data_IF_757228243408
#
_entry.id   IF_757228243408
#
_cell.length_a   1.000
_cell.length_b   1.000
_cell.length_c   1.000
_cell.angle_alpha   90.00
_cell.angle_beta   90.00
_cell.angle_gamma   90.00
#
_symmetry.space_group_name_H-M   'P 1'
#
loop_
_entity.id
_entity.type
_entity.pdbx_description
1 polymer ?
#
# COMPACT_ATOMS: atom_id res chain seq x y z
N UNK A 1 -22.95 -34.08 17.06
CA UNK A 1 -23.08 -34.95 18.33
C UNK A 1 -22.53 -34.69 19.99
N UNK A 2 -21.43 -33.85 19.78
CA UNK A 2 -20.65 -33.55 21.13
C UNK A 2 -21.74 -32.54 22.20
N UNK A 3 -22.31 -31.59 21.26
CA UNK A 3 -23.74 -30.12 21.66
C UNK A 3 -24.91 -31.17 22.22
N UNK A 4 -25.12 -32.48 21.88
CA UNK A 4 -26.62 -33.35 22.15
C UNK A 4 -26.08 -33.78 23.77
N UNK A 5 -25.01 -34.35 23.51
CA UNK A 5 -24.42 -34.83 24.55
C UNK A 5 -24.33 -33.91 26.02
N UNK A 6 -24.03 -32.76 25.53
CA UNK A 6 -23.94 -31.51 26.55
C UNK A 6 -24.45 -30.42 26.31
N UNK A 7 -25.93 -30.18 26.55
CA UNK A 7 -26.66 -29.13 25.79
C UNK A 7 -26.30 -27.90 26.77
N UNK A 8 -25.95 -28.18 27.96
CA UNK A 8 -25.59 -27.24 28.99
C UNK A 8 -24.26 -26.39 28.96
N UNK A 9 -23.36 -26.58 27.80
CA UNK A 9 -22.66 -25.82 26.94
C UNK A 9 -22.86 -24.90 26.23
N UNK A 10 -23.86 -24.73 26.06
CA UNK A 10 -24.98 -23.64 25.27
C UNK A 10 -25.23 -22.12 26.24
N UNK A 11 -25.10 -22.15 27.18
CA UNK A 11 -25.10 -21.46 28.40
C UNK A 11 -23.38 -20.57 28.21
N UNK A 12 -22.49 -20.73 27.76
CA UNK A 12 -21.11 -20.83 27.40
C UNK A 12 -21.33 -18.72 26.91
N UNK A 13 -22.50 -18.53 25.64
CA UNK A 13 -22.68 -17.65 25.23
C UNK A 13 -22.77 -16.77 25.98
N UNK A 14 -23.34 -16.59 27.28
CA UNK A 14 -23.85 -15.85 28.26
C UNK A 14 -22.45 -14.98 28.69
N UNK A 15 -22.75 -14.02 28.44
CA UNK A 15 -21.13 -13.29 29.11
C UNK A 15 -21.33 -13.40 30.63
N UNK A 16 -22.20 -13.40 31.26
CA UNK A 16 -22.25 -14.08 32.63
C UNK A 16 -20.90 -14.55 33.03
N UNK A 17 -20.51 -15.67 32.62
CA UNK A 17 -19.44 -17.03 32.58
C UNK A 17 -17.94 -15.88 32.27
N UNK A 18 -17.56 -15.28 31.46
CA UNK A 18 -16.83 -14.13 31.26
C UNK A 18 -16.56 -13.28 32.65
N UNK A 19 -17.41 -12.71 33.03
CA UNK A 19 -17.27 -11.73 33.80
C UNK A 19 -17.32 -12.83 35.38
N UNK A 20 -17.42 -14.06 35.81
CA UNK A 20 -17.22 -14.81 36.44
C UNK A 20 -16.12 -15.23 36.74
N UNK A 21 -15.29 -15.42 35.39
CA UNK A 21 -14.13 -16.13 35.37
C UNK A 21 -12.78 -14.91 35.60
N UNK A 22 -13.24 -13.54 35.47
CA UNK A 22 -12.39 -12.48 35.27
C UNK A 22 -12.28 -12.35 36.90
N UNK A 23 -13.88 -12.56 37.65
CA UNK A 23 -13.45 -12.57 38.92
C UNK A 23 -13.06 -13.39 40.15
N UNK A 24 -12.92 -14.75 39.77
CA UNK A 24 -12.61 -15.84 40.64
C UNK A 24 -11.17 -16.04 40.04
N UNK A 25 -10.55 -15.83 38.81
CA UNK A 25 -9.54 -16.79 38.77
C UNK A 25 -8.73 -14.97 37.58
N UNK A 26 -8.61 -14.04 38.19
CA UNK A 26 -7.85 -12.95 37.59
C UNK A 26 -6.65 -13.11 36.72
N UNK A 27 -5.59 -13.93 37.68
CA UNK A 27 -4.15 -14.04 36.41
C UNK A 27 -4.17 -15.15 35.10
N UNK A 28 -5.69 -16.15 35.63
CA UNK A 28 -5.37 -17.27 34.78
C UNK A 28 -6.76 -16.28 33.64
N UNK A 29 -7.46 -15.78 33.93
CA UNK A 29 -8.38 -14.94 32.92
C UNK A 29 -7.28 -14.00 32.30
N UNK A 30 -6.30 -13.17 32.96
CA UNK A 30 -5.45 -12.23 32.26
C UNK A 30 -4.75 -13.23 31.20
N UNK A 31 -4.17 -14.07 31.37
CA UNK A 31 -3.25 -14.93 30.48
C UNK A 31 -4.29 -15.52 29.24
N UNK A 32 -5.64 -16.08 29.78
CA UNK A 32 -6.52 -16.55 29.06
C UNK A 32 -6.95 -15.36 28.05
N UNK A 33 -7.62 -14.16 27.90
CA UNK A 33 -7.78 -13.27 27.16
C UNK A 33 -6.92 -12.85 25.69
N UNK A 34 -5.50 -13.29 26.37
CA UNK A 34 -4.34 -12.82 25.10
C UNK A 34 -4.45 -14.19 24.09
N UNK A 35 -4.95 -15.22 24.82
CA UNK A 35 -4.92 -16.26 23.69
C UNK A 35 -6.06 -16.61 23.29
N UNK A 36 -7.30 -16.22 23.88
CA UNK A 36 -8.56 -16.03 23.01
C UNK A 36 -8.73 -15.08 22.23
N UNK A 37 -8.33 -14.08 22.21
CA UNK A 37 -7.69 -12.79 21.23
C UNK A 37 -7.34 -13.41 19.73
N UNK A 38 -6.65 -14.18 19.50
CA UNK A 38 -6.74 -15.39 18.88
C UNK A 38 -7.54 -15.44 17.76
N UNK A 39 -8.66 -16.08 18.40
CA UNK A 39 -10.29 -16.56 17.47
C UNK A 39 -11.02 -15.30 17.09
N UNK A 40 -10.70 -14.20 17.23
CA UNK A 40 -11.25 -12.75 16.69
C UNK A 40 -10.07 -12.15 15.48
N UNK A 41 -8.98 -12.76 15.49
CA UNK A 41 -8.15 -12.59 14.61
C UNK A 41 -8.37 -12.69 12.88
N UNK A 42 -8.44 -11.55 11.97
CA UNK A 42 -8.97 -11.77 10.69
C UNK A 42 -10.34 -10.91 10.14
N UNK A 43 -11.02 -10.17 11.43
CA UNK A 43 -12.10 -9.43 11.91
C UNK A 43 -11.75 -8.00 11.04
N UNK A 44 -10.67 -7.92 11.56
CA UNK A 44 -9.72 -6.46 10.52
C UNK A 44 -9.47 -6.76 8.96
N UNK A 45 -9.30 -7.79 8.30
CA UNK A 45 -8.97 -8.39 7.13
C UNK A 45 -10.15 -8.03 6.20
N UNK A 46 -11.64 -8.35 6.41
CA UNK A 46 -12.85 -7.92 6.23
C UNK A 46 -12.97 -6.53 6.03
N UNK A 47 -12.13 -5.67 6.80
CA UNK A 47 -12.28 -4.14 6.64
C UNK A 47 -11.61 -3.66 5.66
N UNK A 48 -10.20 -4.45 5.05
CA UNK A 48 -9.43 -4.43 4.00
C UNK A 48 -9.83 -4.77 3.20
N UNK A 49 -10.61 -5.72 3.00
CA UNK A 49 -12.09 -6.21 1.83
C UNK A 49 -13.64 -5.37 1.54
N UNK A 50 -13.48 -4.67 1.93
CA UNK A 50 -14.60 -3.60 1.88
C UNK A 50 -14.81 -2.74 0.76
N UNK A 51 -13.42 -2.37 0.03
CA UNK A 51 -12.91 -2.01 -0.99
C UNK A 51 -13.90 -3.01 -2.02
N UNK A 52 -13.45 -4.01 -2.30
CA UNK A 52 -14.16 -5.45 -3.23
C UNK A 52 -15.13 -5.69 -3.09
N UNK A 53 -16.16 -5.70 -1.65
CA UNK A 53 -17.39 -6.34 -1.84
C UNK A 53 -18.27 -5.42 -1.19
N UNK A 54 -17.88 -4.21 -0.11
CA UNK A 54 -18.40 -3.56 -0.04
C UNK A 54 -19.35 -3.96 1.26
N UNK A 55 -20.27 -3.44 2.68
CA UNK A 55 -20.69 -3.31 3.95
C UNK A 55 -21.37 -4.26 3.90
N UNK A 56 -22.65 -4.32 2.66
CA UNK A 56 -23.76 -5.15 3.38
C UNK A 56 -23.75 -6.18 2.89
N UNK A 57 -22.98 -6.99 1.87
CA UNK A 57 -22.46 -8.39 1.73
C UNK A 57 -21.59 -9.45 2.89
N UNK A 58 -20.85 -7.91 3.51
CA UNK A 58 -19.98 -8.99 4.36
C UNK A 58 -20.41 -8.89 5.34
N UNK A 59 -21.66 -7.89 6.09
CA UNK A 59 -22.22 -8.00 7.37
C UNK A 59 -23.20 -9.03 7.48
N UNK A 60 -23.86 -9.02 6.14
CA UNK A 60 -25.22 -10.53 5.82
C UNK A 60 -24.38 -11.49 6.15
N UNK A 61 -23.50 -12.26 5.27
CA UNK A 61 -22.37 -13.24 5.60
C UNK A 61 -21.84 -13.48 6.48
N UNK A 62 -21.57 -12.56 7.30
CA UNK A 62 -20.71 -12.56 8.54
C UNK A 62 -21.71 -13.19 9.66
N UNK A 63 -23.08 -12.04 9.58
CA UNK A 63 -24.06 -12.30 11.07
C UNK A 63 -24.37 -14.01 10.38
N UNK A 64 -25.28 -13.86 9.23
CA UNK A 64 -25.96 -15.29 8.80
C UNK A 64 -25.56 -16.70 9.13
N UNK A 65 -24.24 -16.99 8.69
CA UNK A 65 -23.53 -17.93 8.02
C UNK A 65 -22.55 -17.64 8.93
N UNK A 66 -21.31 -17.07 9.07
CA UNK A 66 -20.34 -17.69 9.26
C UNK A 66 -20.06 -17.15 11.59
N UNK A 67 -20.44 -16.39 11.47
CA UNK A 67 -20.83 -16.27 13.08
C UNK A 67 -21.64 -17.13 14.17
N UNK A 68 -22.66 -18.27 13.33
CA UNK A 68 -23.15 -19.09 13.95
C UNK A 68 -22.42 -20.32 13.76
N UNK A 69 -21.94 -20.74 12.73
CA UNK A 69 -21.12 -21.57 12.62
C UNK A 69 -19.94 -21.41 13.37
N UNK A 70 -19.53 -21.08 13.23
CA UNK A 70 -18.26 -20.62 14.85
C UNK A 70 -18.77 -20.78 16.05
N UNK A 71 -19.56 -20.46 16.54
CA UNK A 71 -20.43 -20.83 17.40
C UNK A 71 -20.21 -22.19 17.81
N UNK A 72 -21.51 -22.79 17.00
CA UNK A 72 -21.71 -24.04 17.11
C UNK A 72 -20.34 -25.06 17.17
N UNK A 73 -19.21 -24.14 16.10
CA UNK A 73 -17.78 -24.89 16.23
C UNK A 73 -16.84 -24.85 17.86
N UNK A 74 -16.97 -23.74 18.16
CA UNK A 74 -16.53 -23.59 19.50
C UNK A 74 -17.26 -24.36 20.56
N UNK A 75 -18.45 -24.12 20.64
CA UNK A 75 -19.19 -24.66 21.50
C UNK A 75 -19.21 -26.44 21.40
N UNK A 76 -18.74 -27.03 20.20
CA UNK A 76 -18.69 -28.34 20.48
C UNK A 76 -17.13 -28.86 20.17
N UNK A 77 -16.14 -28.22 19.95
CA UNK A 77 -15.25 -28.33 20.51
C UNK A 77 -14.87 -28.39 22.39
N UNK A 78 -15.80 -27.06 22.81
CA UNK A 78 -15.96 -27.27 24.28
C UNK A 78 -16.84 -28.46 25.22
N UNK A 79 -17.73 -28.61 24.52
CA UNK A 79 -18.50 -30.04 25.06
C UNK A 79 -17.25 -31.02 24.89
N UNK A 80 -17.01 -31.58 23.86
CA UNK A 80 -15.66 -32.54 23.81
C UNK A 80 -14.76 -32.59 24.71
N UNK A 81 -13.69 -31.19 25.23
CA UNK A 81 -13.43 -30.97 25.68
C UNK A 81 -13.37 -31.27 27.45
N UNK A 82 -14.90 -31.18 27.48
CA UNK A 82 -15.35 -31.60 29.07
C UNK A 82 -16.33 -33.23 28.89
N UNK A 83 -16.40 -33.58 27.91
CA UNK A 83 -16.30 -35.19 27.97
C UNK A 83 -15.23 -35.78 28.05
N UNK A 84 -14.21 -35.44 27.66
CA UNK A 84 -12.92 -35.83 27.54
C UNK A 84 -12.00 -35.36 28.40
N UNK A 85 -12.39 -35.42 29.72
CA UNK A 85 -11.28 -34.84 31.08
C UNK A 85 -11.15 -33.38 31.41
N UNK A 86 -10.68 -32.65 30.04
CA UNK A 86 -10.68 -31.12 30.55
C UNK A 86 -9.14 -30.94 29.72
N UNK A 87 -8.45 -31.95 29.03
CA UNK A 87 -7.30 -32.05 28.57
C UNK A 87 -7.03 -32.74 27.54
N UNK A 88 -7.06 -32.03 25.78
CA UNK A 88 -7.06 -32.18 24.73
C UNK A 88 -6.16 -31.68 24.02
N UNK A 89 -5.35 -32.08 23.21
CA UNK A 89 -4.33 -31.59 22.87
C UNK A 89 -5.45 -30.88 21.12
N UNK A 90 -5.57 -31.30 20.51
CA UNK A 90 -5.89 -30.78 18.95
C UNK A 90 -7.47 -31.29 18.97
N UNK A 91 -8.02 -30.09 19.73
CA UNK A 91 -9.82 -30.34 19.91
C UNK A 91 -10.52 -30.75 18.61
N UNK A 92 -9.91 -29.59 17.69
CA UNK A 92 -10.92 -29.64 15.99
C UNK A 92 -10.71 -30.99 15.16
N UNK A 93 -9.00 -31.50 15.57
CA UNK A 93 -9.35 -32.91 14.84
C UNK A 93 -9.43 -34.00 15.51
N UNK A 94 -9.44 -33.83 16.71
CA UNK A 94 -9.33 -35.28 17.72
C UNK A 94 -10.94 -35.74 17.91
N UNK A 95 -11.60 -34.25 17.74
CA UNK A 95 -13.53 -34.69 17.49
C UNK A 95 -13.52 -35.46 16.72
N UNK A 96 -13.09 -35.41 15.24
CA UNK A 96 -13.29 -36.28 14.05
C UNK A 96 -12.52 -37.61 14.20
N UNK A 97 -13.37 -38.59 14.21
CA UNK A 97 -13.06 -39.63 14.47
C UNK A 97 -13.03 -40.64 13.34
N UNK A 98 -12.01 -41.49 12.94
CA UNK A 98 -12.23 -42.59 12.06
C UNK A 98 -12.02 -41.72 10.07
N UNK A 99 -13.11 -42.05 9.39
CA UNK A 99 -12.66 -41.35 7.99
C UNK A 99 -13.10 -40.10 7.99
N UNK A 100 -14.09 -39.30 8.73
CA UNK A 100 -14.02 -37.76 8.37
C UNK A 100 -12.72 -37.00 9.37
N UNK A 101 -11.47 -37.22 9.62
CA UNK A 101 -10.51 -36.74 9.82
C UNK A 101 -9.50 -36.26 8.55
N UNK A 102 -9.65 -36.98 7.54
CA UNK A 102 -8.75 -37.05 6.35
C UNK A 102 -10.02 -35.66 5.53
N UNK A 103 -11.09 -35.69 5.23
CA UNK A 103 -11.66 -34.63 4.52
C UNK A 103 -11.72 -33.37 5.83
N UNK A 104 -11.91 -33.39 6.64
CA UNK A 104 -11.24 -32.11 7.85
C UNK A 104 -10.62 -31.46 7.34
N UNK A 105 -9.08 -32.37 7.44
CA UNK A 105 -7.77 -32.05 7.08
C UNK A 105 -7.42 -30.96 5.32
N UNK A 106 -7.85 -32.22 4.84
CA UNK A 106 -8.28 -31.11 3.68
C UNK A 106 -9.01 -29.91 3.34
N UNK A 107 -9.96 -29.77 4.39
CA UNK A 107 -10.80 -28.53 4.29
C UNK A 107 -9.86 -27.32 4.83
N UNK A 108 -9.43 -28.00 6.41
CA UNK A 108 -9.01 -27.21 6.84
C UNK A 108 -7.42 -26.09 6.18
N UNK A 109 -6.70 -27.40 5.46
CA UNK A 109 -5.63 -27.26 4.50
C UNK A 109 -6.05 -25.74 3.18
N UNK A 110 -7.14 -26.07 2.81
CA UNK A 110 -7.71 -25.14 2.01
C UNK A 110 -8.06 -23.62 2.29
N UNK A 111 -9.02 -24.13 3.47
CA UNK A 111 -9.30 -22.82 4.37
C UNK A 111 -8.32 -21.72 4.42
N UNK A 112 -6.64 -22.29 5.07
CA UNK A 112 -5.28 -21.80 5.40
C UNK A 112 -5.23 -21.21 3.74
N UNK A 113 -5.05 -21.65 2.64
CA UNK A 113 -4.45 -21.53 1.61
C UNK A 113 -5.32 -20.15 1.15
N UNK A 114 -6.72 -19.95 1.49
CA UNK A 114 -7.64 -19.14 1.40
C UNK A 114 -7.42 -18.14 1.97
N UNK A 115 -6.84 -18.04 2.93
CA UNK A 115 -7.21 -17.05 4.11
C UNK A 115 -5.78 -16.00 3.73
N UNK A 116 -4.48 -16.82 3.56
CA UNK A 116 -3.29 -16.60 3.14
C UNK A 116 -3.59 -15.69 1.80
N UNK A 117 -4.02 -16.12 0.81
CA UNK A 117 -4.21 -15.25 -0.08
C UNK A 117 -5.65 -13.88 0.12
N UNK A 118 -6.46 -14.07 0.96
CA UNK A 118 -6.80 -13.07 1.28
C UNK A 118 -5.82 -11.77 1.96
N UNK A 119 -4.86 -12.20 2.95
CA UNK A 119 -3.62 -11.33 3.38
C UNK A 119 -3.08 -10.95 2.63
N UNK A 120 -2.69 -11.79 1.69
CA UNK A 120 -1.83 -11.41 0.77
C UNK A 120 -1.99 -10.22 -0.59
N UNK A 121 -3.65 -10.16 -0.81
CA UNK A 121 -4.42 -9.15 -1.53
C UNK A 121 -4.69 -7.99 -0.71
N UNK A 122 -4.77 -8.22 0.47
CA UNK A 122 -4.76 -6.96 1.25
C UNK A 122 -3.57 -6.35 1.90
N UNK A 123 -1.97 -6.91 1.64
CA UNK A 123 -1.03 -5.92 1.62
C UNK A 123 -0.90 -5.63 0.18
N UNK A 124 -1.12 -5.73 -0.92
CA UNK A 124 -0.76 -5.56 -2.14
C UNK A 124 -1.75 -4.03 -1.71
N UNK A 125 -3.10 -3.92 -1.97
CA UNK A 125 -4.04 -2.84 -1.32
C UNK A 125 -3.53 -1.76 -0.81
N UNK A 126 -3.00 -2.21 0.63
CA UNK A 126 -2.34 -1.18 1.74
C UNK A 126 -1.10 -0.79 1.19
N UNK A 127 -0.18 -1.34 0.60
CA UNK A 127 1.04 -1.22 -0.10
C UNK A 127 0.20 0.24 -1.16
N UNK A 128 -0.38 -0.24 -1.95
CA UNK A 128 -0.78 0.56 -3.44
C UNK A 128 -1.05 2.42 -2.42
N UNK A 129 -2.15 1.79 -1.23
CA UNK A 129 -2.57 3.25 -0.68
C UNK A 129 -1.59 4.14 0.09
N UNK A 130 -0.68 3.29 0.57
CA UNK A 130 0.88 3.67 1.15
C UNK A 130 1.36 4.55 -0.33
N UNK A 131 1.71 4.06 -1.46
CA UNK A 131 1.97 4.41 -2.25
C UNK A 131 1.21 5.66 -3.22
N UNK A 132 -0.14 6.13 -3.49
CA UNK A 132 -0.71 6.85 -3.31
C UNK A 132 -1.01 7.94 -2.69
N UNK A 133 -0.64 7.75 -1.11
CA UNK A 133 -0.05 8.80 -0.09
C UNK A 133 0.96 9.49 -0.15
N UNK A 134 1.85 9.27 -1.27
CA UNK A 134 3.47 9.46 -1.42
C UNK A 134 4.11 9.00 -0.10
N UNK A 135 3.82 7.60 0.41
CA UNK A 135 4.49 7.06 1.67
C UNK A 135 5.71 6.18 1.54
N UNK A 136 5.65 5.77 0.39
CA UNK A 136 6.22 4.75 -0.82
C UNK A 136 6.91 5.10 -1.76
N UNK A 137 8.11 4.88 -2.08
CA UNK A 137 8.13 4.53 -3.90
C UNK A 137 7.41 4.27 -4.46
N UNK A 138 7.30 4.75 -5.49
CA UNK A 138 6.48 4.04 -6.75
C UNK A 138 7.27 2.30 -7.44
N UNK A 139 6.04 1.65 -6.35
CA UNK A 139 6.34 0.15 -6.90
C UNK A 139 5.77 -0.06 -7.93
N UNK A 140 6.27 -1.53 -8.96
CA UNK A 140 5.27 -2.09 -9.90
C UNK A 140 3.94 -2.28 -9.76
N UNK A 141 2.68 -1.82 -9.81
CA UNK A 141 1.58 -2.71 -10.00
C UNK A 141 1.19 -2.97 -11.09
N UNK A 142 0.97 -4.27 -11.32
CA UNK A 142 0.10 -4.99 -12.40
C UNK A 142 -1.33 -4.90 -12.17
N UNK A 143 -2.43 -4.45 -12.93
CA UNK A 143 -3.63 -5.01 -12.73
C UNK A 143 -3.79 -6.07 -13.44
N UNK A 144 -4.69 -7.51 -12.65
CA UNK A 144 -5.40 -8.17 -13.39
C UNK A 144 -6.50 -8.57 -13.46
N UNK A 145 -7.29 -7.34 -13.54
CA UNK A 145 -8.59 -7.45 -13.84
C UNK A 145 -8.96 -6.12 -14.75
N UNK A 146 -9.76 -5.92 -16.05
CA UNK A 146 -10.35 -4.87 -16.88
C UNK A 146 -10.93 -4.03 -15.74
N UNK A 147 -12.19 -5.02 -14.74
CA UNK A 147 -13.16 -4.41 -14.18
C UNK A 147 -13.13 -3.71 -12.92
N UNK A 148 -12.05 -4.75 -12.59
CA UNK A 148 -11.92 -4.18 -11.02
C UNK A 148 -10.43 -3.96 -10.47
N UNK A 149 -10.42 -2.40 -10.57
CA UNK A 149 -9.04 -1.47 -10.71
C UNK A 149 -8.34 -2.16 -9.02
N UNK A 150 -9.39 -2.69 -7.74
CA UNK A 150 -8.26 -3.50 -6.85
C UNK A 150 -8.37 -4.62 -6.66
N UNK A 151 -8.01 -5.49 -7.59
CA UNK A 151 -7.74 -6.81 -7.99
C UNK A 151 -6.04 -6.46 -9.05
N UNK A 152 -5.04 -6.07 -7.96
CA UNK A 152 -4.10 -5.92 -8.64
C UNK A 152 -2.52 -6.87 -8.02
N UNK A 153 -1.65 -7.55 -8.59
CA UNK A 153 -0.56 -7.64 -8.18
C UNK A 153 1.38 -6.95 -8.07
N UNK A 154 1.58 -6.99 -6.79
CA UNK A 154 2.92 -6.46 -6.64
C UNK A 154 3.71 -7.50 -6.48
N UNK A 155 4.78 -7.71 -7.78
CA UNK A 155 5.28 -8.81 -7.82
C UNK A 155 6.94 -8.35 -6.47
N UNK A 156 7.17 -7.75 -6.36
CA UNK A 156 8.27 -7.37 -5.89
C UNK A 156 7.95 -7.58 -4.10
N UNK A 157 6.59 -7.11 -3.65
CA UNK A 157 6.11 -6.59 -2.22
C UNK A 157 5.73 -8.52 -2.05
N UNK A 158 5.08 -9.23 -2.92
CA UNK A 158 4.86 -10.51 -2.97
C UNK A 158 5.79 -11.20 -2.73
N UNK A 159 7.36 -11.04 -3.64
CA UNK A 159 8.63 -11.66 -2.94
C UNK A 159 9.32 -11.14 -1.89
N UNK A 160 8.99 -10.18 -1.18
CA UNK A 160 9.21 -9.79 0.11
C UNK A 160 8.57 -10.30 1.22
N UNK A 161 7.10 -10.27 1.02
CA UNK A 161 6.28 -11.36 1.85
C UNK A 161 6.38 -12.95 1.77
N UNK A 162 6.91 -13.39 0.90
CA UNK A 162 7.28 -14.75 0.90
C UNK A 162 8.82 -14.64 1.68
N UNK A 163 9.44 -14.44 1.15
CA UNK A 163 11.25 -14.15 1.87
C UNK A 163 10.91 -14.05 3.43
N UNK A 164 10.06 -13.01 3.96
CA UNK A 164 9.73 -13.27 5.27
C UNK A 164 9.15 -13.73 6.10
N UNK A 165 8.19 -14.11 5.63
CA UNK A 165 7.17 -15.70 5.58
C UNK A 165 8.02 -16.49 5.91
N UNK A 166 8.66 -17.01 5.20
CA UNK A 166 9.55 -18.31 5.04
C UNK A 166 10.75 -17.68 6.01
N UNK A 167 11.24 -16.78 6.53
CA UNK A 167 12.48 -16.67 7.48
C UNK A 167 11.55 -16.64 9.16
N UNK A 168 10.45 -16.14 9.07
CA UNK A 168 9.34 -16.31 10.31
C UNK A 168 8.96 -17.99 10.60
N UNK A 169 8.90 -18.38 9.60
CA UNK A 169 8.64 -20.21 9.40
C UNK A 169 9.84 -21.44 10.04
N UNK A 170 11.14 -20.85 9.60
CA UNK A 170 12.22 -21.25 9.74
C UNK A 170 12.51 -20.73 11.37
N UNK A 171 12.58 -19.74 11.11
CA UNK A 171 12.73 -19.05 12.51
C UNK A 171 12.17 -19.23 14.20
N UNK A 172 11.24 -19.44 14.11
CA UNK A 172 9.87 -19.95 15.24
C UNK A 172 10.04 -21.52 15.23
N UNK A 173 9.83 -22.09 13.92
CA UNK A 173 9.95 -23.70 13.91
C UNK A 173 8.39 -24.19 14.00
N UNK A 174 7.76 -23.71 15.36
CA UNK A 174 6.61 -24.38 15.56
C UNK A 174 5.45 -22.71 15.76
N UNK A 175 4.38 -23.59 15.51
CA UNK A 175 3.24 -22.36 15.43
C UNK A 175 2.44 -21.55 16.83
N UNK A 176 2.95 -22.61 17.56
CA UNK A 176 2.63 -21.95 19.02
C UNK A 176 3.10 -20.70 19.25
N UNK A 177 4.81 -20.39 18.92
CA UNK A 177 5.24 -19.64 19.38
C UNK A 177 5.23 -18.14 17.62
N UNK A 178 4.30 -18.43 16.52
CA UNK A 178 4.14 -17.68 15.92
C UNK A 178 2.94 -16.90 16.30
N UNK A 179 1.81 -17.66 16.88
CA UNK A 179 0.68 -17.19 17.58
C UNK A 179 1.13 -16.47 18.07
N UNK A 180 1.53 -16.31 19.18
CA UNK A 180 2.51 -15.02 20.38
C UNK A 180 2.95 -13.81 19.53
N UNK A 181 3.05 -13.91 18.23
CA UNK A 181 4.34 -13.05 17.56
C UNK A 181 3.02 -12.10 16.88
N UNK A 182 2.18 -12.72 16.35
CA UNK A 182 0.95 -11.74 15.66
C UNK A 182 0.51 -10.94 16.17
N UNK A 183 -0.82 -11.83 17.71
CA UNK A 183 -1.25 -10.58 18.45
C UNK A 183 -1.42 -9.20 18.94
N UNK A 184 -0.15 -9.12 18.97
CA UNK A 184 0.04 -7.63 19.57
C UNK A 184 0.13 -6.63 18.36
N UNK A 185 0.76 -7.03 16.95
CA UNK A 185 0.18 -6.23 15.95
C UNK A 185 -1.42 -5.63 15.15
N UNK A 186 -2.03 -7.23 15.81
CA UNK A 186 -3.84 -6.76 15.75
C UNK A 186 -4.03 -5.79 17.02
N UNK A 187 -4.17 -6.08 18.13
CA UNK A 187 -4.32 -5.55 18.82
C UNK A 187 -3.90 -4.48 18.71
N UNK A 188 -2.41 -3.72 18.87
CA UNK A 188 -2.08 -2.58 18.44
C UNK A 188 -2.86 -1.68 17.31
N UNK A 189 -3.30 -2.34 16.21
CA UNK A 189 -4.32 -1.67 15.61
C UNK A 189 -5.22 -1.50 15.33
N UNK A 190 -5.89 -2.32 16.75
CA UNK A 190 -7.28 -2.19 16.97
C UNK A 190 -7.08 -0.74 18.08
N UNK A 191 -6.39 -0.82 19.36
CA UNK A 191 -6.40 0.83 19.65
C UNK A 191 -6.11 1.82 18.95
N UNK A 192 -5.15 1.98 17.67
CA UNK A 192 -4.82 3.19 16.60
C UNK A 192 -6.70 3.30 15.99
N UNK A 193 -7.15 2.07 15.77
CA UNK A 193 -8.50 2.16 14.79
C UNK A 193 -9.55 3.00 15.72
N UNK A 194 -9.55 2.39 16.97
CA UNK A 194 -10.86 3.20 18.10
C UNK A 194 -10.15 4.60 18.57
N UNK A 195 -8.97 4.82 18.69
CA UNK A 195 -8.29 6.83 18.55
C UNK A 195 -8.52 7.57 17.40
N UNK A 196 -8.63 6.29 16.27
CA UNK A 196 -8.94 7.28 14.85
C UNK A 196 -10.63 7.36 14.63
N UNK A 197 -11.47 6.30 15.34
CA UNK A 197 -13.07 6.20 15.15
C UNK A 197 -13.44 7.68 16.81
N UNK A 198 -12.62 7.76 17.66
CA UNK A 198 -12.71 8.83 18.45
C UNK A 198 -12.98 10.23 17.70
N UNK A 199 -11.75 10.14 16.78
CA UNK A 199 -11.35 11.98 15.68
C UNK A 199 -12.49 11.77 14.61
N UNK A 200 -12.73 10.80 14.24
CA UNK A 200 -14.02 10.55 13.05
C UNK A 200 -15.40 10.75 13.84
N UNK A 201 -15.84 10.52 14.46
CA UNK A 201 -17.37 11.03 15.64
C UNK A 201 -16.86 12.75 15.92
N UNK A 202 -15.98 13.11 16.01
CA UNK A 202 -15.85 13.97 16.74
C UNK A 202 -15.79 15.46 15.66
N UNK A 203 -14.86 14.67 14.70
CA UNK A 203 -14.56 15.82 13.72
C UNK A 203 -15.17 15.83 12.44
N UNK A 204 -15.45 14.50 11.68
CA UNK A 204 -16.08 14.68 11.08
C UNK A 204 -18.19 14.25 11.12
N UNK A 205 -18.51 13.31 11.89
CA UNK A 205 -19.80 12.96 11.89
C UNK A 205 -20.62 14.57 13.01
N UNK A 206 -19.45 15.24 14.02
CA UNK A 206 -19.58 15.95 14.10
C UNK A 206 -20.64 15.89 15.61
N UNK A 207 -20.18 14.33 16.18
CA UNK A 207 -21.01 13.86 17.72
C UNK A 207 -20.91 14.62 18.37
N UNK A 208 -22.02 14.92 19.63
CA UNK A 208 -21.68 15.46 20.99
C UNK A 208 -20.56 14.87 21.73
N UNK A 209 -19.92 15.49 21.88
CA UNK A 209 -18.63 14.70 22.66
C UNK A 209 -18.39 13.50 24.07
N UNK A 210 -20.05 14.27 24.38
CA UNK A 210 -20.00 12.97 25.71
C UNK A 210 -20.66 11.44 24.72
N UNK A 211 -21.31 11.35 23.92
CA UNK A 211 -21.30 10.24 23.32
C UNK A 211 -20.04 9.60 22.82
N UNK A 212 -19.37 10.58 22.19
CA UNK A 212 -18.33 10.60 21.58
C UNK A 212 -17.20 9.79 22.70
N UNK A 213 -17.17 10.24 23.45
CA UNK A 213 -16.02 9.93 24.61
C UNK A 213 -16.94 8.52 25.57
N UNK A 214 -18.14 8.13 25.72
CA UNK A 214 -18.46 7.30 26.61
C UNK A 214 -18.32 6.19 25.29
N UNK A 215 -18.20 6.59 23.70
CA UNK A 215 -18.33 4.83 23.70
C UNK A 215 -17.04 4.52 23.03
N UNK A 216 -15.95 5.46 22.64
CA UNK A 216 -14.60 5.37 23.07
C UNK A 216 -14.29 4.79 24.01
N UNK A 217 -14.56 4.96 25.17
CA UNK A 217 -14.15 4.38 26.36
C UNK A 217 -14.78 3.29 26.62
N UNK A 218 -15.71 2.63 26.03
CA UNK A 218 -16.13 1.74 26.00
C UNK A 218 -15.04 0.55 25.25
N UNK A 219 -15.11 1.06 23.84
CA UNK A 219 -13.92 0.33 23.21
C UNK A 219 -12.61 0.26 23.45
N UNK A 220 -11.72 1.23 24.21
CA UNK A 220 -10.79 1.61 24.65
C UNK A 220 -10.47 0.58 26.07
N UNK A 221 -11.81 0.30 26.48
CA UNK A 221 -11.25 -0.70 27.70
C UNK A 221 -10.92 -1.92 27.36
N UNK A 222 -11.64 -2.66 26.43
CA UNK A 222 -11.15 -3.98 25.73
C UNK A 222 -10.29 -3.69 25.32
N UNK A 223 -9.82 -2.60 23.73
CA UNK A 223 -9.01 -2.70 23.07
C UNK A 223 -7.70 -2.81 24.42
N UNK A 224 -7.92 -2.19 25.18
CA UNK A 224 -6.84 -1.96 26.09
C UNK A 224 -5.84 -3.17 26.68
N UNK A 225 -7.52 -3.76 27.55
CA UNK A 225 -6.92 -5.15 27.89
C UNK A 225 -6.76 -6.37 27.11
N UNK A 226 -6.99 -6.29 26.22
CA UNK A 226 -6.55 -7.11 24.94
C UNK A 226 -5.14 -6.97 24.69
N UNK A 227 -4.53 -5.42 24.19
CA UNK A 227 -3.24 -5.05 24.40
C UNK A 227 -2.51 -5.65 25.97
N UNK A 228 -3.01 -5.27 26.95
CA UNK A 228 -2.12 -5.39 27.68
C UNK A 228 -1.84 -6.41 27.96
N UNK A 229 -2.64 -7.75 27.42
CA UNK A 229 -2.69 -8.93 28.24
C UNK A 229 -1.58 -9.48 27.17
N UNK A 230 -1.86 -9.64 25.70
CA UNK A 230 -0.90 -9.75 24.68
C UNK A 230 0.84 -8.95 24.93
N UNK A 231 0.76 -7.52 25.33
CA UNK A 231 2.16 -7.20 25.68
C UNK A 231 3.19 -8.20 26.13
N UNK A 232 3.36 -8.66 27.20
CA UNK A 232 3.53 -9.63 28.21
C UNK A 232 4.24 -10.29 27.13
N UNK A 233 3.62 -11.14 25.78
CA UNK A 233 4.21 -12.11 25.08
C UNK A 233 4.93 -11.34 24.02
N UNK A 234 5.27 -10.09 24.07
CA UNK A 234 6.66 -9.59 23.38
C UNK A 234 7.75 -10.26 23.39
N UNK A 235 8.37 -10.85 25.06
CA UNK A 235 9.59 -11.39 25.55
C UNK A 235 9.32 -12.92 24.73
N UNK A 236 7.98 -13.78 24.13
CA UNK A 236 7.51 -14.78 23.87
C UNK A 236 7.43 -15.30 22.20
N UNK A 237 8.18 -14.10 21.66
CA UNK A 237 7.79 -14.03 20.26
C UNK A 237 7.01 -12.75 19.58
N UNK A 238 6.52 -12.00 20.42
CA UNK A 238 5.64 -10.42 20.05
C UNK A 238 6.97 -9.50 19.65
N UNK A 239 8.02 -9.45 19.81
CA UNK A 239 8.94 -8.70 19.05
C UNK A 239 9.12 -8.35 17.91
N UNK A 240 9.00 -10.21 17.32
CA UNK A 240 9.52 -10.23 15.96
C UNK A 240 8.38 -9.28 14.94
N UNK A 241 6.97 -9.23 15.35
CA UNK A 241 6.36 -8.40 14.31
C UNK A 241 5.99 -6.40 14.78
N UNK A 242 7.15 -6.19 15.66
CA UNK A 242 7.36 -5.12 16.28
C UNK A 242 8.66 -4.59 15.45
N UNK A 243 9.55 -5.63 14.99
CA UNK A 243 10.54 -5.37 14.51
C UNK A 243 10.59 -5.50 12.72
N UNK A 244 9.42 -5.45 12.61
CA UNK A 244 9.26 -5.79 11.10
C UNK A 244 8.12 -4.52 10.58
N UNK A 245 7.53 -3.79 11.62
CA UNK A 245 6.30 -3.10 11.77
C UNK A 245 7.43 -1.40 11.51
N UNK A 246 8.27 -1.93 12.74
CA UNK A 246 9.69 -0.28 13.11
C UNK A 246 10.36 -0.47 11.89
N UNK A 247 11.01 -1.41 10.98
CA UNK A 247 10.95 -1.56 9.71
C UNK A 247 10.93 -0.86 8.51
N UNK A 248 9.39 -1.21 8.54
CA UNK A 248 8.18 -0.36 7.49
C UNK A 248 8.15 0.76 8.10
N UNK A 249 8.28 1.24 8.80
CA UNK A 249 8.04 2.74 9.51
C UNK A 249 8.97 3.23 9.07
N UNK A 250 10.41 2.59 9.79
CA UNK A 250 11.95 3.88 9.35
C UNK A 250 11.76 4.22 7.71
N UNK A 251 11.49 2.85 6.85
CA UNK A 251 11.71 3.17 5.52
C UNK A 251 10.86 4.40 5.08
N UNK A 252 9.15 4.40 5.40
CA UNK A 252 8.33 5.23 4.92
C UNK A 252 9.33 6.51 5.76
N UNK A 253 9.14 6.87 7.09
CA UNK A 253 9.77 7.95 7.06
C UNK A 253 10.41 8.25 6.60
N UNK A 254 11.56 7.73 6.28
CA UNK A 254 12.74 8.02 5.33
C UNK A 254 12.68 8.34 3.87
N UNK A 255 11.78 7.71 3.51
CA UNK A 255 11.05 8.09 1.91
C UNK A 255 10.16 9.40 2.45
N UNK A 256 9.15 9.41 3.22
CA UNK A 256 8.64 10.66 2.73
C UNK A 256 9.27 12.42 3.67
N UNK A 257 10.66 11.78 4.27
CA UNK A 257 11.33 12.52 4.86
C UNK A 257 12.31 13.29 3.88
N UNK A 258 13.12 12.33 2.91
CA UNK A 258 13.88 12.56 1.24
C UNK A 258 13.02 13.13 0.35
N UNK A 259 11.61 12.74 0.35
CA UNK A 259 10.79 13.16 -1.31
C UNK A 259 10.64 14.71 -0.72
N UNK A 260 10.71 14.92 0.28
CA UNK A 260 10.17 16.14 1.28
C UNK A 260 10.95 17.63 0.44
N UNK A 261 12.29 16.62 1.45
CA UNK A 261 13.51 17.49 1.00
C UNK A 261 13.95 17.75 -0.53
N UNK A 262 13.92 16.49 -1.44
CA UNK A 262 14.41 16.62 -2.72
C UNK A 262 13.39 17.49 -3.54
N UNK A 263 12.18 17.58 -3.04
CA UNK A 263 11.23 18.44 -3.62
C UNK A 263 11.60 19.96 -3.19
N UNK A 264 11.74 20.18 -1.64
CA UNK A 264 12.09 21.89 -1.32
C UNK A 264 13.16 21.91 -2.28
N UNK A 265 14.09 21.09 -2.11
CA UNK A 265 15.49 21.67 -3.01
C UNK A 265 15.39 21.69 -4.42
N UNK A 266 14.76 21.24 -5.04
CA UNK A 266 14.26 21.09 -6.78
C UNK A 266 13.83 22.46 -6.90
N UNK A 267 12.50 22.60 -6.08
CA UNK A 267 11.42 23.73 -6.09
C UNK A 267 11.96 25.43 -6.31
N UNK A 268 12.97 25.20 -4.90
CA UNK A 268 13.98 26.26 -5.36
C UNK A 268 15.12 27.01 -6.42
N UNK A 269 14.98 26.12 -7.37
CA UNK A 269 15.51 26.04 -8.76
C UNK A 269 14.90 25.93 -9.85
N UNK A 270 13.83 25.95 -9.55
CA UNK A 270 12.26 25.65 -10.81
C UNK A 270 12.18 27.28 -11.02
N UNK A 271 12.45 27.42 -12.55
CA UNK A 271 12.04 28.42 -13.51
C UNK A 271 10.38 28.23 -13.97
N UNK A 272 10.01 29.19 -13.46
CA UNK A 272 7.96 29.20 -14.51
C UNK A 272 8.32 28.85 -16.14
N UNK A 273 7.91 28.19 -16.63
CA UNK A 273 8.05 27.63 -17.80
C UNK A 273 7.40 29.44 -18.85
N UNK A 274 6.33 29.89 -18.37
CA UNK A 274 6.12 31.03 -19.04
C UNK A 274 6.97 32.07 -18.78
N UNK A 275 7.54 32.28 -17.74
CA UNK A 275 8.85 33.20 -17.65
C UNK A 275 10.02 33.25 -18.40
N UNK A 276 10.45 31.78 -18.47
CA UNK A 276 11.69 31.72 -19.64
C UNK A 276 11.40 31.16 -21.25
N UNK A 277 9.94 31.13 -21.38
CA UNK A 277 9.31 31.22 -23.16
C UNK A 277 9.33 32.69 -23.09
N UNK A 278 8.64 33.56 -22.20
CA UNK A 278 9.08 35.24 -22.68
C UNK A 278 10.64 35.43 -22.49
N UNK A 279 11.42 35.41 -21.99
CA UNK A 279 12.73 35.69 -21.94
C UNK A 279 13.39 35.21 -23.03
N UNK A 280 13.34 33.59 -23.32
CA UNK A 280 13.63 32.91 -24.62
C UNK A 280 13.26 34.24 -26.54
N UNK A 281 12.00 34.55 -26.10
CA UNK A 281 11.49 35.23 -26.93
C UNK A 281 11.85 36.73 -27.28
N UNK A 282 12.65 37.30 -26.38
CA UNK A 282 12.71 38.56 -26.48
C UNK A 282 14.54 38.30 -26.71
N UNK A 283 15.06 37.68 -26.30
CA UNK A 283 16.45 37.31 -26.34
C UNK A 283 16.51 35.65 -27.03
N UNK A 284 16.35 35.52 -28.00
CA UNK A 284 16.70 34.58 -29.02
C UNK A 284 18.08 33.86 -28.85
N UNK A 285 17.94 32.67 -28.55
CA UNK A 285 19.48 31.64 -28.68
C UNK A 285 19.54 31.49 -29.73
N UNK A 286 21.03 30.76 -30.54
CA UNK A 286 21.06 30.03 -31.68
C UNK A 286 19.87 29.16 -31.87
N UNK A 287 19.40 29.45 -32.57
CA UNK A 287 18.18 27.86 -33.40
C UNK A 287 18.66 26.99 -34.51
N UNK A 288 18.45 25.98 -34.03
CA UNK A 288 18.77 24.70 -34.74
C UNK A 288 17.67 24.01 -35.45
N UNK A 289 17.66 23.16 -36.41
CA UNK A 289 16.46 23.15 -37.05
C UNK A 289 16.20 21.86 -36.32
N UNK A 290 14.32 21.10 -36.41
CA UNK A 290 14.21 19.55 -35.62
C UNK A 290 13.28 20.43 -34.79
N UNK A 291 12.87 19.45 -34.26
CA UNK A 291 11.57 19.26 -32.46
C UNK A 291 12.37 18.90 -31.86
N UNK A 292 12.58 18.77 -29.93
CA UNK A 292 12.77 18.65 -29.30
C UNK A 292 11.81 18.77 -28.14
N UNK A 293 11.46 17.08 -27.86
CA UNK A 293 10.74 16.76 -27.11
C UNK A 293 11.06 16.79 -25.66
N UNK A 294 10.99 17.69 -24.50
CA UNK A 294 11.15 17.53 -22.93
C UNK A 294 10.14 17.15 -22.11
N UNK A 295 10.34 15.78 -21.38
CA UNK A 295 9.72 15.27 -20.45
C UNK A 295 9.58 15.87 -19.14
N UNK A 296 8.15 16.15 -18.46
CA UNK A 296 8.29 16.58 -17.36
C UNK A 296 7.17 16.18 -16.43
N UNK A 297 7.38 15.61 -15.26
CA UNK A 297 6.36 15.30 -14.17
C UNK A 297 5.43 16.82 -13.90
N UNK A 298 5.99 17.99 -14.64
CA UNK A 298 5.01 19.71 -13.67
C UNK A 298 5.60 20.53 -14.90
N UNK A 299 4.57 20.32 -15.66
CA UNK A 299 3.81 21.36 -17.31
C UNK A 299 4.18 22.44 -17.32
N UNK A 300 3.89 23.26 -15.83
CA UNK A 300 3.63 24.78 -15.61
C UNK A 300 5.58 25.26 -15.04
N UNK A 301 6.15 24.28 -15.17
CA UNK A 301 7.64 24.14 -14.65
C UNK A 301 8.78 24.34 -15.99
N UNK A 302 10.11 25.38 -16.25
CA UNK A 302 11.05 24.60 -16.90
C UNK A 302 11.41 23.51 -16.55
N UNK A 303 11.19 22.30 -17.76
CA UNK A 303 12.13 21.11 -17.34
C UNK A 303 13.48 21.91 -17.05
N UNK A 304 13.71 20.48 -16.21
CA UNK A 304 15.58 20.47 -15.64
C UNK A 304 16.47 20.42 -17.34
N UNK A 305 16.27 19.17 -17.73
CA UNK A 305 16.41 19.18 -19.25
C UNK A 305 16.92 20.43 -20.44
N UNK A 306 16.18 20.80 -20.38
CA UNK A 306 15.91 22.76 -21.54
C UNK A 306 16.84 23.29 -20.97
N UNK A 307 16.67 23.28 -19.55
CA UNK A 307 17.55 24.68 -18.35
C UNK A 307 18.87 24.17 -18.77
N UNK A 308 19.23 22.86 -18.95
CA UNK A 308 20.93 22.39 -19.00
C UNK A 308 21.39 22.22 -20.14
N UNK A 309 20.30 22.24 -21.87
CA UNK A 309 20.55 22.47 -22.56
C UNK A 309 21.18 23.73 -23.01
N UNK A 310 19.99 24.69 -22.62
CA UNK A 310 20.31 26.01 -22.25
C UNK A 310 21.89 26.33 -22.03
N UNK A 311 21.86 25.96 -20.61
CA UNK A 311 23.01 26.62 -19.98
C UNK A 311 24.79 26.27 -20.74
N UNK A 312 24.76 24.91 -21.17
CA UNK A 312 25.68 24.07 -21.88
C UNK A 312 25.64 24.56 -23.32
N UNK A 313 24.93 24.26 -24.27
CA UNK A 313 24.49 24.50 -24.85
C UNK A 313 24.42 25.81 -25.77
N UNK A 314 23.77 26.47 -25.50
CA UNK A 314 23.45 27.93 -25.70
C UNK A 314 22.50 27.64 -26.94
N UNK A 315 21.51 26.66 -27.24
CA UNK A 315 21.36 26.09 -28.79
C UNK A 315 19.48 25.85 -27.89
N UNK A 316 18.77 26.64 -29.07
CA UNK A 316 17.70 25.88 -28.68
C UNK A 316 16.63 25.33 -30.26
N UNK A 317 15.66 24.40 -30.03
CA UNK A 317 15.54 23.84 -31.56
C UNK A 317 14.34 24.69 -31.95
N UNK A 318 13.89 24.64 -33.07
CA UNK A 318 12.70 25.81 -33.70
C UNK A 318 11.57 25.10 -33.11
N UNK A 319 11.03 23.84 -32.79
CA UNK A 319 9.73 23.75 -32.07
C UNK A 319 10.20 22.81 -30.83
N UNK A 320 9.72 23.51 -29.70
CA UNK A 320 10.00 22.87 -28.10
C UNK A 320 8.92 22.29 -27.47
N UNK A 321 8.54 21.02 -27.39
CA UNK A 321 7.63 20.50 -26.45
C UNK A 321 7.85 20.03 -25.73
N UNK A 322 6.36 20.48 -24.57
CA UNK A 322 6.89 20.37 -22.66
C UNK A 322 5.90 18.95 -22.98
N UNK A 323 6.10 17.73 -22.66
CA UNK A 323 5.34 16.70 -22.86
C UNK A 323 5.29 16.02 -21.39
N UNK A 324 3.98 16.31 -20.73
CA UNK A 324 4.21 15.74 -19.46
C UNK A 324 2.77 14.39 -19.83
N UNK A 325 2.90 13.36 -18.56
CA UNK A 325 2.16 12.24 -19.53
C UNK A 325 1.68 12.24 -17.58
N UNK A 326 0.00 11.90 -17.81
CA UNK A 326 -0.78 11.95 -16.55
C UNK A 326 -1.49 10.53 -16.74
N UNK A 327 -2.15 9.86 -15.78
CA UNK A 327 -2.44 8.66 -15.73
C UNK A 327 -3.71 8.51 -14.85
N UNK A 328 -4.88 8.56 -15.62
CA UNK A 328 -6.46 8.61 -16.01
C UNK A 328 -7.12 7.50 -14.67
N UNK A 329 -7.90 7.79 -13.95
CA UNK A 329 -8.28 6.79 -12.97
C UNK A 329 -9.40 5.73 -13.76
N UNK A 330 -9.12 5.76 -15.10
CA UNK A 330 -9.92 5.00 -15.61
C UNK A 330 -9.41 3.59 -16.31
N UNK A 331 -9.97 2.71 -16.65
CA UNK A 331 -8.70 1.36 -17.76
C UNK A 331 -7.94 1.98 -18.50
N UNK A 332 -8.75 2.52 -19.57
CA UNK A 332 -8.22 2.75 -21.04
C UNK A 332 -9.53 4.31 -21.47
N UNK A 333 -7.88 5.12 -21.56
CA UNK A 333 -8.77 6.47 -21.97
C UNK A 333 -9.18 6.62 -23.69
N UNK A 334 -10.21 7.13 -24.04
CA UNK A 334 -10.06 7.51 -25.64
C UNK A 334 -9.24 8.27 -26.17
N UNK A 335 -8.91 7.97 -27.62
CA UNK A 335 -8.33 8.72 -28.25
C UNK A 335 -8.22 9.85 -28.40
N UNK A 336 -9.95 10.66 -27.99
CA UNK A 336 -9.91 11.72 -28.01
C UNK A 336 -9.74 12.59 -26.80
N UNK A 337 -9.52 11.69 -25.79
CA UNK A 337 -8.91 12.51 -24.56
C UNK A 337 -7.34 11.81 -24.31
N UNK A 338 -6.77 11.33 -24.79
CA UNK A 338 -5.45 11.21 -24.84
C UNK A 338 -4.50 11.89 -24.48
N UNK A 339 -5.19 13.23 -26.01
CA UNK A 339 -3.75 14.30 -26.06
C UNK A 339 -4.66 15.55 -25.67
N UNK A 340 -4.03 16.49 -24.71
CA UNK A 340 -4.24 17.95 -25.23
C UNK A 340 -3.18 18.61 -25.65
N UNK A 341 -3.32 19.64 -26.22
CA UNK A 341 -2.24 20.11 -26.71
C UNK A 341 -2.83 22.12 -26.68
N UNK A 342 -1.78 22.62 -25.87
CA UNK A 342 -1.61 23.76 -25.90
C UNK A 342 -0.64 24.49 -26.00
N UNK A 343 -1.02 25.73 -27.01
CA UNK A 343 0.78 26.30 -27.64
C UNK A 343 0.71 27.71 -26.23
N UNK A 344 2.03 27.91 -26.28
CA UNK A 344 2.70 28.77 -25.05
C UNK A 344 2.88 29.96 -25.59
N UNK A 345 3.65 29.79 -27.07
CA UNK A 345 4.23 30.62 -27.30
C UNK A 345 4.57 29.58 -29.14
N UNK A 346 5.52 30.48 -30.44
CA UNK A 346 5.68 30.09 -31.13
C UNK A 346 7.30 29.24 -30.70
N UNK A 347 8.26 29.37 -29.79
CA UNK A 347 9.03 28.37 -29.66
C UNK A 347 8.42 27.45 -29.04
N UNK A 348 7.17 27.20 -28.26
CA UNK A 348 7.23 26.35 -26.71
C UNK A 348 5.86 26.20 -27.30
N UNK A 349 5.54 24.50 -27.30
CA UNK A 349 4.19 24.00 -27.20
C UNK A 349 3.81 22.82 -25.67
N UNK A 350 2.74 22.73 -25.11
CA UNK A 350 2.83 21.51 -23.98
C UNK A 350 1.55 21.04 -24.29
N UNK A 351 1.94 19.66 -24.35
CA UNK A 351 1.65 18.47 -24.41
C UNK A 351 1.16 17.64 -23.50
N UNK A 352 -0.08 17.70 -23.07
CA UNK A 352 -0.38 16.83 -22.20
C UNK A 352 -0.60 14.94 -22.81
N UNK A 353 -0.09 14.22 -22.45
CA UNK A 353 -0.71 12.46 -22.55
C UNK A 353 -1.41 11.82 -21.93
N UNK A 354 -2.77 11.49 -21.84
CA UNK A 354 -3.26 10.89 -20.78
C UNK A 354 -3.74 9.59 -21.22
N UNK A 355 -2.85 8.78 -20.16
CA UNK A 355 -3.22 7.13 -20.19
C UNK A 355 -4.22 6.65 -18.97
N UNK A 356 -4.98 5.49 -19.21
CA UNK A 356 -5.58 4.62 -18.54
C UNK A 356 -4.90 3.95 -17.46
N UNK A 357 -5.04 3.62 -16.36
CA UNK A 357 -4.16 2.68 -15.55
C UNK A 357 -4.21 1.06 -15.94
N UNK A 358 -4.49 0.57 -16.69
CA UNK A 358 -4.48 -0.47 -17.21
C UNK A 358 -3.37 -0.89 -18.97
N UNK A 359 -3.36 0.46 -18.91
CA UNK A 359 -2.56 0.82 -20.61
C UNK A 359 -0.96 1.17 -19.98
N UNK A 360 -0.49 0.42 -20.86
CA UNK A 360 0.63 0.66 -21.57
C UNK A 360 1.59 2.00 -22.32
N UNK A 361 1.72 2.90 -21.52
CA UNK A 361 1.91 4.08 -22.32
C UNK A 361 3.03 4.26 -23.36
N UNK A 362 2.27 4.17 -24.47
CA UNK A 362 3.51 4.19 -25.92
C UNK A 362 3.58 5.55 -26.40
N UNK A 363 4.41 6.86 -25.89
CA UNK A 363 4.57 8.09 -26.58
C UNK A 363 4.66 8.16 -27.69
N UNK A 364 5.03 7.38 -28.06
CA UNK A 364 5.30 7.03 -30.03
C UNK A 364 4.04 7.26 -30.87
N UNK A 365 3.32 6.49 -30.19
CA UNK A 365 1.93 5.64 -30.93
C UNK A 365 0.95 7.27 -30.24
N UNK A 366 0.94 7.77 -28.98
CA UNK A 366 0.34 9.26 -28.36
C UNK A 366 0.41 9.99 -29.73
N UNK A 367 1.67 10.18 -30.08
CA UNK A 367 2.77 11.34 -30.74
C UNK A 367 1.77 11.46 -31.90
N UNK A 368 1.60 10.03 -32.64
CA UNK A 368 0.94 9.82 -33.84
C UNK A 368 -0.88 11.03 -33.91
N UNK A 369 -1.04 10.74 -32.79
CA UNK A 369 -2.60 11.41 -32.57
C UNK A 369 -2.32 12.81 -32.92
N UNK A 370 -1.60 13.63 -32.04
CA UNK A 370 -1.11 14.86 -32.19
C UNK A 370 -0.92 15.24 -33.69
N UNK A 371 -0.46 14.37 -34.40
CA UNK A 371 -0.42 14.46 -35.64
C UNK A 371 -1.38 14.57 -36.65
N UNK A 372 -2.57 13.96 -35.98
CA UNK A 372 -3.88 14.03 -36.62
C UNK A 372 -4.49 15.40 -36.34
N UNK A 373 -4.55 15.85 -35.28
CA UNK A 373 -4.81 16.77 -34.57
C UNK A 373 -4.13 18.53 -35.20
N UNK A 374 -3.30 18.34 -36.05
CA UNK A 374 -2.67 19.69 -36.52
C UNK A 374 -1.05 19.81 -36.45
N UNK A 375 -0.59 19.20 -35.80
CA UNK A 375 1.19 19.21 -34.89
C UNK A 375 1.89 18.44 -36.14
N UNK A 376 2.00 18.88 -36.98
CA UNK A 376 3.11 18.73 -37.85
C UNK A 376 4.62 18.49 -37.31
N UNK A 377 5.20 17.23 -37.39
CA UNK A 377 6.20 16.88 -36.52
C UNK A 377 6.61 15.53 -37.36
N UNK A 378 7.95 15.61 -37.37
CA UNK A 378 8.78 14.20 -38.05
C UNK A 378 9.53 13.53 -36.78
N UNK A 379 9.08 12.36 -36.48
CA UNK A 379 9.77 11.12 -35.34
C UNK A 379 11.40 11.16 -35.93
N UNK A 380 11.46 11.33 -37.10
CA UNK A 380 12.65 10.82 -37.52
C UNK A 380 13.88 11.98 -36.98
N UNK A 381 13.40 13.28 -37.27
CA UNK A 381 14.08 14.77 -36.57
C UNK A 381 13.98 14.86 -35.48
N UNK A 382 13.10 14.35 -34.32
CA UNK A 382 12.58 14.52 -33.12
C UNK A 382 13.54 13.98 -32.30
N UNK A 383 13.94 15.28 -31.27
CA UNK A 383 14.62 14.68 -29.97
C UNK A 383 14.09 14.54 -28.84
N UNK A 384 14.06 13.34 -28.07
CA UNK A 384 13.68 12.88 -26.90
C UNK A 384 14.42 13.48 -26.23
N UNK A 385 14.46 14.58 -25.03
CA UNK A 385 14.90 14.44 -24.31
C UNK A 385 13.98 14.28 -22.47
N UNK A 386 15.30 13.31 -21.84
CA UNK A 386 14.57 12.99 -20.81
C UNK A 386 15.55 13.31 -19.36
N UNK A 387 15.02 13.94 -18.44
CA UNK A 387 15.81 14.57 -17.31
C UNK A 387 16.50 13.05 -16.39
N UNK A 388 17.29 13.06 -16.37
CA UNK A 388 17.68 11.55 -15.13
C UNK A 388 18.21 12.37 -14.14
N UNK A 389 17.41 12.23 -12.82
CA UNK A 389 17.56 12.61 -11.81
C UNK A 389 18.98 11.36 -10.69
N UNK A 390 20.34 11.44 -11.18
CA UNK A 390 21.03 10.58 -9.76
C UNK A 390 21.04 11.28 -8.68
N UNK A 391 20.13 10.84 -8.05
CA UNK A 391 20.71 10.94 -6.26
C UNK A 391 22.16 10.15 -5.90
N UNK A 392 22.99 11.79 -5.13
CA UNK A 392 24.26 11.14 -4.35
C UNK A 392 23.79 11.87 -2.91
N UNK A 393 24.54 11.51 -2.39
CA UNK A 393 24.97 11.38 -1.10
C UNK A 393 25.65 12.19 -0.88
N UNK A 394 25.28 13.83 -0.25
CA UNK A 394 26.37 14.67 -0.05
C UNK A 394 26.80 14.10 1.42
N UNK A 395 28.03 15.43 2.53
CA UNK A 395 27.99 15.45 3.97
C UNK A 395 27.12 16.50 4.00
N UNK A 396 26.81 17.37 3.49
CA UNK A 396 26.33 18.70 3.68
C UNK A 396 24.31 18.20 3.19
N UNK A 397 24.02 17.22 3.90
CA UNK A 397 22.57 16.88 3.08
C UNK A 397 21.88 17.40 4.53
N UNK A 398 21.03 17.28 4.85
CA UNK A 398 19.68 17.77 5.77
C UNK A 398 19.38 16.62 6.26
N UNK A 399 19.48 15.56 5.88
CA UNK A 399 19.37 14.55 6.47
C UNK A 399 20.84 13.90 7.09
N UNK A 400 20.55 12.64 7.86
CA UNK A 400 21.69 11.88 8.32
C UNK A 400 22.19 11.29 6.86
N UNK A 401 23.47 10.55 6.90
CA UNK A 401 24.19 9.77 5.79
C UNK A 401 23.25 8.51 5.72
N UNK A 402 22.98 7.67 6.78
CA UNK A 402 22.60 6.52 6.87
C UNK A 402 20.98 6.61 5.90
N UNK A 403 20.20 7.64 6.32
CA UNK A 403 18.64 8.08 5.66
C UNK A 403 18.96 8.28 4.30
N UNK A 404 19.92 9.21 4.11
CA UNK A 404 20.27 9.30 2.85
C UNK A 404 20.56 8.21 1.92
N UNK A 405 21.20 7.09 2.05
CA UNK A 405 21.89 6.03 1.37
C UNK A 405 20.44 4.75 1.40
N UNK A 406 19.47 4.77 2.41
CA UNK A 406 18.40 4.31 2.27
C UNK A 406 17.48 5.00 1.24
N UNK A 407 17.22 6.07 1.39
CA UNK A 407 16.44 6.54 0.50
C UNK A 407 17.15 6.78 -1.21
N UNK A 408 18.21 6.73 -1.11
CA UNK A 408 18.76 6.39 -2.64
C UNK A 408 18.64 5.10 -3.05
N UNK A 409 18.78 3.74 -2.22
CA UNK A 409 18.09 2.99 -2.10
C UNK A 409 16.95 2.60 -3.06
N UNK A 410 15.80 3.09 -1.60
CA UNK A 410 14.67 2.79 -2.01
C UNK A 410 14.60 3.50 -3.85
N UNK A 411 14.92 4.92 -4.05
CA UNK A 411 14.84 5.69 -5.10
C UNK A 411 15.31 4.79 -6.37
N UNK A 412 16.46 3.99 -6.70
CA UNK A 412 17.16 3.82 -7.36
C UNK A 412 15.98 2.33 -7.78
N UNK A 413 14.91 1.69 -6.70
CA UNK A 413 14.53 0.65 -6.91
C UNK A 413 13.64 1.04 -7.74
N UNK A 414 12.93 2.25 -7.41
CA UNK A 414 11.65 2.96 -8.68
C UNK A 414 11.74 2.38 -10.01
N UNK A 415 11.01 2.16 -10.53
CA UNK A 415 10.75 1.69 -11.92
C UNK A 415 11.22 2.70 -13.09
N UNK A 416 12.26 2.39 -14.01
CA UNK A 416 13.10 3.23 -14.56
C UNK A 416 12.19 3.79 -15.86
N UNK A 417 11.95 5.26 -16.07
CA UNK A 417 11.30 5.81 -16.82
C UNK A 417 11.37 5.59 -18.02
N UNK A 418 12.22 5.56 -18.25
CA UNK A 418 12.18 4.80 -20.29
C UNK A 418 11.88 3.88 -20.46
N UNK A 419 12.20 2.86 -19.86
CA UNK A 419 11.81 1.16 -20.32
C UNK A 419 10.04 1.51 -20.40
N UNK A 420 9.63 2.09 -19.39
CA UNK A 420 8.17 2.31 -18.99
C UNK A 420 7.12 2.82 -19.91
N UNK A 421 7.84 3.82 -21.09
CA UNK A 421 7.20 5.09 -21.84
C UNK A 421 7.44 4.30 -22.94
N UNK A 422 8.42 3.59 -23.42
CA UNK A 422 8.19 2.68 -25.12
C UNK A 422 9.18 3.91 -25.85
N UNK A 423 10.10 5.02 -25.13
CA UNK A 423 10.62 5.68 -26.28
C UNK A 423 11.59 5.08 -26.83
N UNK A 424 11.93 5.28 -28.67
CA UNK A 424 12.64 4.68 -28.80
C UNK A 424 14.20 5.09 -28.69
N UNK A 425 15.09 4.02 -28.46
CA UNK A 425 16.47 4.05 -27.70
C UNK A 425 17.42 5.00 -28.44
N UNK A 426 17.64 4.97 -29.78
CA UNK A 426 18.27 5.74 -30.54
C UNK A 426 17.98 7.46 -31.04
N UNK A 427 17.12 7.59 -29.62
CA UNK A 427 16.41 9.08 -29.97
C UNK A 427 16.43 9.72 -29.03
N UNK A 428 16.41 9.07 -27.74
CA UNK A 428 16.82 9.51 -26.74
C UNK A 428 18.18 10.37 -26.39
N UNK A 429 18.14 11.69 -25.68
CA UNK A 429 19.22 11.62 -24.76
C UNK A 429 19.17 12.71 -23.17
N UNK A 430 19.68 11.14 -22.66
CA UNK A 430 19.51 11.53 -21.12
C UNK A 430 20.30 12.88 -20.42
N UNK A 431 19.47 13.67 -20.01
CA UNK A 431 20.70 14.40 -19.36
C UNK A 431 20.27 14.40 -18.26
N UNK A 432 21.80 13.87 -17.24
CA UNK A 432 21.87 13.60 -15.83
C UNK A 432 22.16 14.70 -15.43
N UNK A 433 21.22 15.10 -14.38
CA UNK A 433 21.55 16.16 -13.00
C UNK A 433 21.98 15.12 -11.77
N UNK A 434 22.80 15.56 -11.38
CA UNK A 434 23.43 15.33 -9.97
C UNK A 434 22.85 16.31 -9.02
N UNK A 435 21.92 15.64 -8.26
CA UNK A 435 21.38 16.23 -7.30
C UNK A 435 22.09 15.25 -5.68
N UNK A 436 23.02 16.42 -5.55
CA UNK A 436 23.56 15.97 -4.06
C UNK A 436 22.64 16.33 -3.06
N UNK A 437 22.00 15.32 -2.39
CA UNK A 437 20.87 15.27 -1.38
C UNK A 437 21.58 15.71 -0.09
#
# INVERSE_FOLDING_TARGET
NHIIADPEILLAVSPHYIVAFLINSPDVAFVTIGAIFLAVTGAEALYADLGHFGRKPIVLAWLSVVFPCLLLNYVGQGAFVLANGGTVGHPFFEMNQGWTLIPMVVLATAATVIASQAVISGAFSLTRQAVQLNMLPRLEILHTSEKQSGQIYMPRVNLLLALVVMLLVVGFGESSKLASAYGISVTGNMLVTTVLLYVVMTRIWKWQLWVAVSMTALFAFIDVGFFASNIVKVFEGGWASLAVAFTIILAMWTWVRGSRYLFDKTRRNEIPLDFLAGNLLKKKPQLVSGTAVFLTSDPLSAPTALMHSLKHYKVLHEQNVILSVVTAPQPVVPDSDRVKMETVNELFMRVTLTFGYMEQPNIPRALAICRKQGWKFDIMTTSFFLSRRSLKASPNSGMPVWQDRLFIGLARTAADATEYFQIPTGRVVEIGTQVAI
#
